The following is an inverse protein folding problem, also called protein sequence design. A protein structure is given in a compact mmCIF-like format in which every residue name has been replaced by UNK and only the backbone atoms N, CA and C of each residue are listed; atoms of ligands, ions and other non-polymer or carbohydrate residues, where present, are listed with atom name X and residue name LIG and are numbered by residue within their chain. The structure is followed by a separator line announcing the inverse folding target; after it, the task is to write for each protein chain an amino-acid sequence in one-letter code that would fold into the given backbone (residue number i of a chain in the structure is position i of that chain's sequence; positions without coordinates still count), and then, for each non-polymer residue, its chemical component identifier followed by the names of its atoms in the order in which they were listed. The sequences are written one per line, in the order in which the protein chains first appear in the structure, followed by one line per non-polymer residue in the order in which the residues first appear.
data_IF_094910326999
#
_entry.id   IF_094910326999
#
_cell.length_a   1.000
_cell.length_b   1.000
_cell.length_c   1.000
_cell.angle_alpha   90.00
_cell.angle_beta   90.00
_cell.angle_gamma   90.00
#
_symmetry.space_group_name_H-M   'P 1'
#
loop_
_entity.id
_entity.type
_entity.pdbx_description
1 polymer ?
#
# COMPACT_ATOMS: atom_id res chain seq x y z
N UNK A 1 -32.64 -29.17 -66.67
CA UNK A 1 -31.69 -28.75 -65.56
C UNK A 1 -32.35 -28.66 -64.05
N UNK A 2 -32.99 -29.42 -63.37
CA UNK A 2 -32.60 -30.79 -62.47
C UNK A 2 -31.94 -29.80 -60.94
N UNK A 3 -33.49 -29.50 -60.10
CA UNK A 3 -33.38 -30.30 -58.76
C UNK A 3 -32.49 -30.04 -57.95
N UNK A 4 -32.32 -29.59 -56.31
CA UNK A 4 -34.02 -30.22 -55.17
C UNK A 4 -33.73 -29.18 -54.14
N UNK A 5 -34.40 -28.54 -53.69
CA UNK A 5 -34.68 -28.75 -51.85
C UNK A 5 -34.40 -29.76 -51.32
N UNK A 6 -33.38 -29.59 -50.01
CA UNK A 6 -34.14 -30.16 -48.90
C UNK A 6 -33.62 -30.24 -47.95
N UNK A 7 -34.54 -29.81 -46.58
CA UNK A 7 -34.62 -30.08 -45.12
C UNK A 7 -34.07 -31.05 -44.35
N UNK A 8 -33.48 -31.25 -43.54
CA UNK A 8 -33.77 -32.27 -42.08
C UNK A 8 -32.50 -32.57 -41.52
N UNK A 9 -32.32 -31.82 -40.28
CA UNK A 9 -32.78 -32.16 -38.83
C UNK A 9 -31.68 -32.84 -38.04
N UNK A 10 -30.57 -32.40 -36.92
CA UNK A 10 -30.24 -32.88 -36.24
C UNK A 10 -29.43 -34.24 -35.72
N UNK A 11 -28.12 -34.03 -35.28
CA UNK A 11 -26.65 -34.24 -35.11
C UNK A 11 -26.21 -34.30 -33.76
N UNK A 12 -26.33 -33.91 -32.85
CA UNK A 12 -25.53 -33.98 -31.66
C UNK A 12 -24.23 -34.85 -31.92
N UNK A 13 -22.37 -34.39 -32.02
CA UNK A 13 -22.17 -35.04 -31.68
C UNK A 13 -20.55 -33.62 -31.07
N UNK A 14 -20.77 -33.46 -29.56
CA UNK A 14 -19.64 -32.87 -29.31
C UNK A 14 -18.49 -34.25 -29.03
N UNK A 15 -17.59 -33.65 -29.84
CA UNK A 15 -15.65 -34.34 -28.94
C UNK A 15 -14.85 -33.69 -29.71
N UNK A 16 -13.84 -33.33 -28.76
CA UNK A 16 -12.59 -32.87 -28.88
C UNK A 16 -12.35 -31.71 -30.09
N UNK A 17 -11.58 -30.52 -29.67
CA UNK A 17 -9.96 -30.35 -28.95
C UNK A 17 -10.13 -29.11 -28.18
N UNK A 18 -10.26 -28.78 -27.22
CA UNK A 18 -9.92 -27.96 -26.74
C UNK A 18 -8.78 -28.69 -25.36
N UNK A 19 -7.76 -28.60 -26.35
CA UNK A 19 -6.42 -28.87 -25.39
C UNK A 19 -6.08 -27.42 -24.20
N UNK A 20 -5.76 -27.67 -22.72
CA UNK A 20 -5.73 -26.99 -21.95
C UNK A 20 -4.26 -26.51 -22.11
N UNK A 21 -4.16 -24.74 -23.13
CA UNK A 21 -2.74 -24.15 -23.19
C UNK A 21 -3.27 -23.76 -21.39
N UNK A 22 -2.61 -24.64 -20.25
CA UNK A 22 -1.84 -24.60 -19.00
C UNK A 22 -0.18 -24.75 -19.65
N UNK A 23 0.24 -23.85 -20.33
CA UNK A 23 1.81 -23.43 -19.92
C UNK A 23 1.86 -23.50 -18.84
N UNK A 24 2.54 -24.44 -17.89
CA UNK A 24 2.79 -24.83 -16.89
C UNK A 24 4.15 -23.58 -16.39
N UNK A 25 3.49 -22.46 -15.86
CA UNK A 25 4.69 -21.56 -15.63
C UNK A 25 5.26 -22.05 -15.00
N UNK A 26 6.44 -22.84 -15.29
CA UNK A 26 7.34 -23.04 -14.36
C UNK A 26 7.84 -21.33 -13.76
N UNK A 27 7.90 -20.79 -12.62
CA UNK A 27 8.59 -19.64 -12.33
C UNK A 27 9.95 -20.84 -12.39
N UNK A 28 10.70 -20.09 -12.59
CA UNK A 28 12.64 -20.30 -13.16
C UNK A 28 12.85 -20.70 -11.19
N UNK A 29 13.09 -21.84 -10.49
CA UNK A 29 13.56 -22.10 -9.36
C UNK A 29 14.44 -21.12 -8.80
N UNK A 30 15.21 -20.52 -10.18
CA UNK A 30 16.64 -19.98 -9.48
C UNK A 30 16.47 -18.06 -8.88
N UNK A 31 15.77 -18.21 -7.91
CA UNK A 31 15.67 -17.57 -6.66
C UNK A 31 17.47 -16.99 -6.65
N UNK A 32 18.34 -17.29 -7.44
CA UNK A 32 19.42 -17.92 -7.17
C UNK A 32 20.60 -16.36 -6.87
N UNK A 33 19.83 -14.66 -7.09
CA UNK A 33 20.51 -13.67 -6.40
C UNK A 33 19.37 -13.06 -5.56
N UNK A 34 18.38 -13.55 -4.30
CA UNK A 34 18.48 -12.86 -3.72
C UNK A 34 18.89 -11.75 -3.30
N UNK A 35 20.14 -11.74 -2.57
CA UNK A 35 21.32 -10.96 -2.84
C UNK A 35 21.42 -9.66 -3.73
N UNK A 36 21.48 -9.61 -4.75
CA UNK A 36 21.55 -8.97 -6.17
C UNK A 36 20.12 -8.30 -6.03
N UNK A 37 18.52 -9.19 -5.94
CA UNK A 37 17.86 -8.80 -5.35
C UNK A 37 17.62 -7.39 -4.68
N UNK A 38 18.10 -7.69 -3.59
CA UNK A 38 18.29 -7.05 -2.07
C UNK A 38 18.79 -5.63 -1.75
N UNK A 39 20.02 -5.97 -3.02
CA UNK A 39 21.39 -4.85 -2.92
C UNK A 39 20.38 -4.23 -4.61
N UNK A 40 20.08 -4.75 -5.15
CA UNK A 40 18.41 -3.93 -6.51
C UNK A 40 17.79 -2.87 -5.58
N UNK A 41 17.00 -3.68 -4.31
CA UNK A 41 16.36 -2.80 -3.94
C UNK A 41 16.74 -1.39 -2.64
N UNK A 42 18.16 -1.56 -2.58
CA UNK A 42 18.77 -0.11 -2.48
C UNK A 42 18.24 0.92 -3.18
N UNK A 43 17.66 2.49 -2.47
CA UNK A 43 17.63 3.30 -3.36
C UNK A 43 18.64 4.13 -3.75
N UNK A 44 18.51 4.80 -4.74
CA UNK A 44 19.21 5.79 -5.86
C UNK A 44 20.18 6.57 -4.76
N UNK A 45 21.25 6.37 -4.11
CA UNK A 45 22.46 6.38 -3.29
C UNK A 45 22.37 7.87 -3.63
N UNK A 46 21.97 8.92 -2.59
CA UNK A 46 22.09 10.43 -3.27
C UNK A 46 23.65 10.49 -3.40
N UNK A 47 23.91 11.73 -3.65
CA UNK A 47 25.31 12.09 -3.58
C UNK A 47 26.45 12.73 -2.61
N UNK A 48 27.19 11.56 -2.12
CA UNK A 48 27.48 11.76 -0.71
C UNK A 48 26.59 10.77 0.29
N UNK A 49 26.45 9.98 -0.42
CA UNK A 49 25.89 8.63 1.23
C UNK A 49 26.97 7.98 1.34
N UNK A 50 27.22 7.55 2.20
CA UNK A 50 28.17 6.95 2.63
C UNK A 50 27.76 5.58 3.17
N UNK A 51 27.94 4.36 2.04
CA UNK A 51 27.56 3.36 1.94
C UNK A 51 27.42 2.31 3.46
N UNK A 52 26.45 2.12 3.88
CA UNK A 52 26.66 1.83 5.81
C UNK A 52 27.28 0.39 5.26
N UNK A 53 27.81 0.08 6.70
CA UNK A 53 28.80 -1.36 6.81
C UNK A 53 28.00 -2.28 6.31
N UNK A 54 28.09 -3.53 5.54
CA UNK A 54 27.55 -4.99 5.05
C UNK A 54 27.05 -5.35 6.88
N UNK A 55 26.08 -5.35 6.47
CA UNK A 55 24.85 -6.18 7.62
C UNK A 55 24.27 -7.61 6.92
N UNK A 56 24.94 -8.62 8.01
CA UNK A 56 24.69 -9.64 8.01
C UNK A 56 22.79 -10.15 7.44
N UNK A 57 22.44 -10.60 6.97
CA UNK A 57 21.14 -10.99 6.14
C UNK A 57 20.26 -11.92 7.43
N UNK A 58 18.87 -11.03 8.03
CA UNK A 58 18.27 -11.70 8.59
C UNK A 58 18.12 -13.03 8.47
N UNK A 59 17.31 -13.65 7.09
CA UNK A 59 17.46 -14.95 6.55
C UNK A 59 18.98 -15.97 6.65
N UNK A 60 19.69 -15.36 6.82
CA UNK A 60 20.93 -16.67 7.03
C UNK A 60 21.38 -16.67 8.72
N UNK A 61 20.70 -15.99 9.32
CA UNK A 61 20.45 -16.10 10.91
C UNK A 61 20.25 -17.28 11.44
N UNK A 62 21.10 -17.90 12.36
CA UNK A 62 20.84 -19.16 13.07
C UNK A 62 19.15 -18.85 13.92
N UNK A 63 19.67 -17.90 14.82
CA UNK A 63 18.68 -17.30 15.82
C UNK A 63 17.84 -16.21 14.92
N UNK A 64 16.32 -16.34 14.54
CA UNK A 64 15.82 -15.30 13.53
C UNK A 64 15.20 -14.25 14.74
N UNK A 65 15.41 -13.29 15.12
CA UNK A 65 14.90 -12.52 15.78
C UNK A 65 13.03 -12.06 15.12
N UNK A 66 11.92 -12.68 15.51
CA UNK A 66 10.89 -12.62 14.93
C UNK A 66 10.57 -11.19 15.26
N UNK A 67 9.97 -10.33 13.90
CA UNK A 67 9.36 -8.96 13.65
C UNK A 67 7.86 -9.30 14.67
N UNK A 68 7.08 -7.94 14.93
CA UNK A 68 5.75 -8.05 15.39
C UNK A 68 5.25 -6.82 14.93
N UNK A 69 3.57 -6.81 15.12
CA UNK A 69 2.86 -5.62 15.04
C UNK A 69 2.59 -4.97 16.12
N UNK A 70 2.86 -3.95 16.15
CA UNK A 70 2.55 -2.98 17.62
C UNK A 70 1.28 -3.63 18.26
N UNK A 71 0.90 -3.26 19.85
CA UNK A 71 -0.45 -3.33 20.52
C UNK A 71 -1.44 -2.35 20.25
N UNK A 72 -2.34 -2.36 19.65
CA UNK A 72 -3.04 -1.25 18.74
C UNK A 72 -3.08 0.32 19.57
N UNK A 73 -3.15 0.16 20.48
CA UNK A 73 -2.79 1.57 21.76
C UNK A 73 -1.44 2.01 21.33
N UNK A 74 -0.52 1.11 20.64
CA UNK A 74 0.81 1.62 20.25
C UNK A 74 0.76 1.47 18.88
N UNK A 75 -0.14 1.41 18.21
CA UNK A 75 0.00 1.35 16.66
C UNK A 75 -0.44 3.10 16.22
N UNK A 76 0.16 3.24 15.03
CA UNK A 76 0.18 4.44 14.35
C UNK A 76 -1.11 4.48 13.47
N UNK A 77 -1.32 3.25 13.12
CA UNK A 77 -2.83 2.92 12.05
C UNK A 77 -4.14 2.10 12.60
N UNK A 78 -3.81 2.02 14.37
CA UNK A 78 -5.08 1.90 15.06
C UNK A 78 -5.17 2.51 15.93
N UNK A 79 -4.80 3.95 16.61
CA UNK A 79 -4.56 4.53 17.97
C UNK A 79 -6.16 4.98 18.04
N UNK A 80 -6.11 5.63 16.84
CA UNK A 80 -7.62 6.47 16.81
C UNK A 80 -9.04 5.88 16.91
N UNK A 81 -8.78 4.10 16.42
CA UNK A 81 -10.05 3.43 16.59
C UNK A 81 -9.71 2.36 17.90
N UNK A 82 -9.36 2.30 18.60
CA UNK A 82 -8.68 1.31 19.41
C UNK A 82 -10.15 1.12 20.71
N UNK A 83 -11.15 2.34 21.03
CA UNK A 83 -12.21 1.91 21.59
C UNK A 83 -13.01 1.38 20.98
N UNK A 84 -13.46 1.57 20.02
CA UNK A 84 -14.44 0.54 18.92
C UNK A 84 -13.86 -0.15 17.99
N UNK A 85 -12.81 -0.71 18.06
CA UNK A 85 -11.75 -1.70 17.92
C UNK A 85 -10.98 -2.37 18.20
N UNK A 86 -10.81 -2.84 20.03
CA UNK A 86 -9.77 -2.42 20.96
C UNK A 86 -8.69 -4.28 21.12
N UNK A 87 -9.40 -5.25 19.82
CA UNK A 87 -8.30 -6.35 19.76
C UNK A 87 -8.86 -6.70 18.04
N UNK A 88 -8.51 -7.56 17.58
CA UNK A 88 -8.46 -7.87 16.05
C UNK A 88 -9.42 -8.69 15.99
N UNK A 89 -10.45 -8.44 14.76
CA UNK A 89 -11.46 -9.45 15.02
C UNK A 89 -11.57 -10.66 14.02
N UNK A 90 -11.89 -11.39 14.46
CA UNK A 90 -11.79 -12.44 13.33
C UNK A 90 -13.11 -13.01 12.14
N UNK A 91 -14.28 -12.22 12.87
CA UNK A 91 -14.88 -12.23 11.85
C UNK A 91 -14.78 -11.69 10.65
N UNK A 92 -15.42 -12.62 9.05
CA UNK A 92 -15.06 -12.02 7.22
C UNK A 92 -16.13 -10.86 7.94
N UNK A 93 -15.65 -9.65 6.55
CA UNK A 93 -16.70 -8.63 6.21
C UNK A 93 -16.15 -8.04 4.56
N UNK A 94 -17.80 -7.48 4.25
CA UNK A 94 -17.81 -7.11 2.76
C UNK A 94 -16.89 -6.08 2.70
N UNK A 95 -15.93 -5.92 1.96
CA UNK A 95 -15.91 -4.65 1.01
C UNK A 95 -16.32 -4.34 -0.15
N UNK A 96 -16.98 -3.27 -0.25
CA UNK A 96 -17.87 -2.98 -1.22
C UNK A 96 -17.07 -1.34 -1.49
N UNK A 97 -18.53 -0.81 -2.80
CA UNK A 97 -17.83 0.83 -3.05
C UNK A 97 -18.39 1.50 -2.06
N UNK A 98 -20.07 1.09 -1.59
CA UNK A 98 -20.20 2.23 -0.45
C UNK A 98 -19.66 2.53 0.84
N UNK A 99 -18.59 1.34 0.90
CA UNK A 99 -17.45 0.88 2.00
C UNK A 99 -16.51 1.94 1.83
N UNK A 100 -15.78 1.86 0.60
CA UNK A 100 -14.58 2.70 0.10
C UNK A 100 -15.27 4.35 0.31
N UNK A 101 -16.52 4.20 -0.18
CA UNK A 101 -17.13 6.22 -0.35
C UNK A 101 -17.26 6.24 1.01
N UNK A 102 -17.72 5.41 2.14
CA UNK A 102 -17.72 6.18 3.31
C UNK A 102 -16.91 6.14 4.28
N UNK A 103 -15.61 5.16 3.99
CA UNK A 103 -14.17 5.43 4.35
C UNK A 103 -13.53 6.64 4.00
N UNK A 104 -13.90 7.34 2.80
CA UNK A 104 -13.34 8.51 1.82
C UNK A 104 -14.24 9.77 2.55
N UNK A 105 -15.06 9.51 2.91
CA UNK A 105 -15.88 10.08 3.23
C UNK A 105 -15.29 10.64 4.99
N UNK A 106 -15.37 9.63 5.70
CA UNK A 106 -14.85 9.85 7.16
C UNK A 106 -13.61 10.59 7.25
N UNK A 107 -12.63 10.58 6.11
CA UNK A 107 -11.82 11.29 5.94
C UNK A 107 -11.21 12.27 4.94
N UNK A 108 -12.31 12.97 4.75
CA UNK A 108 -12.52 14.20 4.10
C UNK A 108 -11.23 13.65 2.99
N UNK A 109 -11.51 12.27 2.52
CA UNK A 109 -10.55 12.78 1.20
C UNK A 109 -11.30 13.22 0.09
N UNK A 110 -10.90 13.99 -1.03
CA UNK A 110 -11.57 14.07 -2.46
C UNK A 110 -10.96 12.78 -3.15
N UNK A 111 -12.14 12.07 -3.49
CA UNK A 111 -11.92 10.97 -4.68
C UNK A 111 -13.43 11.09 -5.51
N UNK A 112 -13.78 12.35 -5.47
CA UNK A 112 -15.31 12.35 -5.93
C UNK A 112 -14.87 13.35 -7.55
N UNK A 113 -13.59 13.83 -8.01
CA UNK A 113 -13.73 14.75 -9.16
C UNK A 113 -13.04 14.41 -9.99
N UNK A 114 -12.71 13.13 -10.61
CA UNK A 114 -11.74 13.08 -11.72
C UNK A 114 -11.16 11.55 -12.47
N UNK A 115 -11.77 10.76 -11.56
CA UNK A 115 -10.88 9.63 -11.50
C UNK A 115 -12.05 8.41 -12.00
N UNK A 116 -11.99 7.82 -13.36
CA UNK A 116 -12.48 5.94 -13.64
C UNK A 116 -11.60 5.29 -12.76
N UNK A 117 -10.73 5.21 -12.24
CA UNK A 117 -10.07 4.06 -11.10
C UNK A 117 -9.62 4.59 -9.77
N UNK A 118 -9.62 4.39 -8.61
CA UNK A 118 -9.03 4.87 -7.52
C UNK A 118 -8.05 3.60 -6.87
N UNK A 119 -6.98 3.58 -7.15
CA UNK A 119 -6.25 2.47 -6.05
C UNK A 119 -6.81 2.50 -4.71
N UNK A 120 -6.62 1.44 -3.85
CA UNK A 120 -6.91 1.50 -2.18
C UNK A 120 -5.96 0.57 -2.07
N UNK A 121 -5.24 0.65 -0.86
CA UNK A 121 -4.73 -0.27 0.06
C UNK A 121 -5.46 -0.49 1.30
N UNK A 122 -5.64 -1.62 1.94
CA UNK A 122 -6.51 -2.00 3.24
C UNK A 122 -4.97 -2.91 4.09
N UNK A 123 -4.41 -2.02 5.03
CA UNK A 123 -3.47 -2.13 5.71
C UNK A 123 -3.69 -3.20 6.51
N UNK A 124 -3.51 -4.68 6.95
CA UNK A 124 -3.60 -5.50 8.04
C UNK A 124 -5.09 -6.21 7.83
N UNK A 125 -5.33 -6.70 6.63
CA UNK A 125 -6.11 -7.79 6.25
C UNK A 125 -5.86 -8.41 5.01
N UNK A 126 -6.66 -9.86 5.13
CA UNK A 126 -6.32 -10.63 3.55
C UNK A 126 -7.76 -11.20 3.50
N UNK A 127 -7.93 -11.46 1.76
CA UNK A 127 -9.17 -12.15 1.37
C UNK A 127 -9.00 -13.57 2.24
N UNK A 128 -10.90 -13.65 2.56
CA UNK A 128 -11.34 -14.79 3.21
C UNK A 128 -11.28 -16.34 2.21
N UNK A 129 -10.78 -16.08 1.53
CA UNK A 129 -10.81 -17.28 0.18
C UNK A 129 -10.05 -16.35 -1.19
N UNK A 130 -10.95 -17.46 -2.49
CA UNK A 130 -10.28 -16.79 -3.58
C UNK A 130 -10.14 -15.73 -3.71
N UNK A 131 -9.36 -14.86 -4.23
CA UNK A 131 -9.53 -13.35 -4.67
C UNK A 131 -9.97 -13.48 -6.39
N UNK A 132 -10.58 -12.50 -6.49
CA UNK A 132 -11.73 -11.77 -7.84
C UNK A 132 -10.59 -12.20 -8.84
N UNK A 133 -11.14 -12.71 -10.09
CA UNK A 133 -10.51 -12.81 -11.29
C UNK A 133 -10.93 -11.57 -12.26
N UNK A 134 -11.56 -10.73 -11.57
CA UNK A 134 -12.17 -9.45 -12.41
C UNK A 134 -12.89 -8.41 -11.53
N UNK A 135 -13.34 -7.40 -12.03
CA UNK A 135 -14.34 -6.93 -10.75
C UNK A 135 -15.22 -7.81 -10.57
N UNK A 136 -15.54 -6.70 -9.45
CA UNK A 136 -16.90 -7.43 -8.68
C UNK A 136 -17.33 -6.40 -7.40
N UNK A 137 -18.66 -6.10 -7.48
CA UNK A 137 -19.54 -5.65 -6.37
C UNK A 137 -19.55 -5.76 -4.60
N UNK A 138 -18.47 -6.77 -4.44
CA UNK A 138 -18.19 -6.95 -3.39
C UNK A 138 -16.87 -8.30 -2.92
N UNK A 139 -16.27 -8.03 -1.74
CA UNK A 139 -15.25 -9.51 -1.87
C UNK A 139 -14.96 -9.33 0.16
N UNK A 140 -15.03 -10.41 0.31
CA UNK A 140 -15.23 -11.04 2.00
C UNK A 140 -13.62 -10.89 2.55
N UNK A 141 -13.36 -10.25 2.98
CA UNK A 141 -12.02 -9.89 4.00
C UNK A 141 -12.26 -10.37 4.99
N UNK A 142 -10.96 -10.16 5.75
CA UNK A 142 -10.91 -10.57 7.84
C UNK A 142 -9.63 -9.75 8.09
N UNK A 143 -10.14 -9.37 9.38
CA UNK A 143 -8.46 -8.46 10.04
C UNK A 143 -7.21 -9.71 9.45
N UNK A 144 -6.14 -9.29 9.44
CA UNK A 144 -4.85 -10.34 10.09
C UNK A 144 -3.81 -9.27 10.30
N UNK A 145 -3.17 -9.47 11.42
CA UNK A 145 -2.10 -8.11 11.93
C UNK A 145 -0.86 -8.13 10.60
N UNK A 146 -0.27 -7.45 10.12
CA UNK A 146 0.75 -8.01 9.38
C UNK A 146 2.22 -8.39 9.99
N UNK A 147 2.48 -9.13 9.52
CA UNK A 147 4.15 -9.50 10.43
C UNK A 147 5.67 -9.27 10.08
N UNK A 148 5.29 -8.77 9.05
CA UNK A 148 6.19 -8.04 7.92
C UNK A 148 7.38 -9.82 7.58
N UNK A 149 5.98 -10.68 7.26
CA UNK A 149 7.04 -12.00 6.69
C UNK A 149 6.03 -12.06 5.64
N UNK A 150 4.63 -11.81 5.75
CA UNK A 150 3.73 -12.51 4.70
C UNK A 150 2.82 -11.06 4.26
N UNK A 151 2.21 -11.08 2.85
CA UNK A 151 1.56 -10.30 2.47
C UNK A 151 -0.16 -10.32 2.96
N UNK A 152 0.02 -9.74 4.19
CA UNK A 152 -1.26 -9.73 5.35
C UNK A 152 -2.31 -8.22 5.31
N UNK A 153 -1.89 -7.59 4.11
CA UNK A 153 -2.73 -6.51 3.70
C UNK A 153 -3.43 -7.02 2.28
N UNK A 154 -4.04 -5.98 1.64
CA UNK A 154 -4.81 -5.54 -0.03
C UNK A 154 -4.63 -4.70 -0.61
N UNK A 155 -4.66 -4.94 -1.52
CA UNK A 155 -4.50 -3.66 -2.70
C UNK A 155 -5.28 -3.69 -3.72
N UNK A 156 -6.07 -2.75 -4.11
CA UNK A 156 -7.21 -2.92 -5.23
C UNK A 156 -6.97 -2.03 -5.97
N UNK A 157 -7.92 -1.70 -7.01
CA UNK A 157 -8.84 -0.62 -7.56
C UNK A 157 -10.12 -0.54 -7.84
N UNK A 158 -10.33 0.58 -7.43
CA UNK A 158 -11.87 0.62 -7.13
C UNK A 158 -12.19 1.65 -8.18
N UNK A 159 -13.73 1.31 -8.96
CA UNK A 159 -14.54 2.29 -9.72
C UNK A 159 -15.43 2.85 -9.64
N UNK A 160 -15.59 3.70 -8.70
CA UNK A 160 -16.64 4.44 -7.73
C UNK A 160 -17.82 4.73 -8.26
N UNK A 161 -17.83 5.16 -9.95
CA UNK A 161 -18.88 5.52 -11.12
C UNK A 161 -19.52 3.89 -11.55
N UNK A 162 -18.97 2.85 -11.03
CA UNK A 162 -19.10 1.42 -11.33
C UNK A 162 -19.83 0.18 -10.21
N UNK A 163 -19.49 0.95 -9.05
CA UNK A 163 -19.56 0.26 -8.14
C UNK A 163 -19.13 -0.94 -7.80
N UNK A 164 -18.00 -1.31 -8.57
CA UNK A 164 -17.46 -2.32 -8.28
C UNK A 164 -15.37 -1.86 -7.83
N UNK A 165 -15.09 -3.12 -7.72
CA UNK A 165 -13.72 -3.32 -7.07
C UNK A 165 -13.07 -4.41 -7.53
N UNK A 166 -11.58 -4.47 -7.69
CA UNK A 166 -10.66 -6.13 -8.06
C UNK A 166 -9.75 -5.15 -6.53
N UNK A 167 -9.42 -6.61 -5.77
CA UNK A 167 -8.19 -6.85 -5.30
C UNK A 167 -7.25 -7.89 -5.38
N UNK A 168 -6.16 -8.00 -4.72
CA UNK A 168 -5.42 -9.27 -4.39
C UNK A 168 -4.63 -8.99 -2.95
N UNK A 169 -4.28 -9.88 -2.18
CA UNK A 169 -3.22 -10.36 -1.55
C UNK A 169 -1.93 -9.13 -2.18
N UNK A 170 -1.46 -8.83 -0.53
CA UNK A 170 -0.39 -7.68 -0.86
C UNK A 170 0.37 -7.28 0.17
N UNK A 171 1.57 -6.54 0.23
CA UNK A 171 1.80 -5.97 1.46
C UNK A 171 1.97 -4.29 1.27
N UNK A 172 1.87 -3.77 2.66
CA UNK A 172 1.65 -1.96 2.45
C UNK A 172 2.79 -1.96 3.67
N UNK A 173 3.33 -3.10 4.12
CA UNK A 173 4.19 -2.84 5.23
C UNK A 173 5.86 -3.12 4.63
N UNK A 174 7.05 -2.30 4.90
CA UNK A 174 8.15 -3.19 4.79
C UNK A 174 8.75 -4.64 5.18
N UNK A 175 9.26 -5.42 4.68
CA UNK A 175 9.62 -6.97 5.20
C UNK A 175 10.93 -6.99 6.63
N UNK A 176 11.08 -7.70 7.05
CA UNK A 176 11.73 -8.31 8.10
C UNK A 176 13.38 -7.76 8.06
N UNK A 177 14.12 -8.15 6.29
CA UNK A 177 15.13 -7.88 5.73
C UNK A 177 15.80 -6.48 6.22
N UNK A 178 14.56 -5.79 5.39
CA UNK A 178 14.96 -4.04 5.53
C UNK A 178 14.86 -3.68 7.09
N UNK A 179 13.59 -4.11 7.67
CA UNK A 179 13.55 -4.15 9.56
C UNK A 179 14.98 -4.41 10.33
N UNK A 180 15.38 -5.16 9.84
CA UNK A 180 16.82 -6.09 10.67
C UNK A 180 18.01 -4.97 9.86
N UNK A 181 17.91 -4.84 8.98
CA UNK A 181 19.55 -4.14 8.59
C UNK A 181 18.95 -2.72 9.19
N UNK A 182 18.20 -1.92 8.96
CA UNK A 182 18.17 -0.82 10.11
C UNK A 182 18.34 -0.71 11.16
N UNK A 183 18.04 -1.95 12.16
CA UNK A 183 18.22 -1.66 13.04
C UNK A 183 19.90 -1.91 13.37
N UNK A 184 20.14 -2.84 12.71
CA UNK A 184 21.58 -3.01 12.93
C UNK A 184 22.56 -1.78 11.93
N UNK A 185 22.11 -0.75 11.33
CA UNK A 185 22.67 0.63 10.38
C UNK A 185 22.87 0.41 9.40
N UNK A 186 22.18 -0.53 8.63
CA UNK A 186 22.46 -0.82 7.47
C UNK A 186 21.14 -0.26 6.34
N UNK A 187 20.66 -0.53 5.63
CA UNK A 187 19.73 -0.02 4.75
C UNK A 187 18.73 0.81 5.12
N UNK A 188 17.96 1.31 5.19
CA UNK A 188 16.74 2.49 5.80
C UNK A 188 15.83 1.90 5.22
N UNK A 189 14.66 1.64 6.21
CA UNK A 189 13.11 1.50 5.81
C UNK A 189 12.30 2.07 6.40
N UNK A 190 11.03 2.02 6.02
CA UNK A 190 9.69 3.11 6.54
C UNK A 190 8.69 2.39 6.65
N UNK A 191 7.81 2.83 7.31
CA UNK A 191 6.34 2.53 7.27
C UNK A 191 5.47 3.55 6.52
N UNK A 192 4.98 4.03 5.24
CA UNK A 192 4.26 4.68 5.03
C UNK A 192 2.86 5.10 5.87
N UNK A 193 2.52 6.67 6.41
CA UNK A 193 1.15 6.53 7.10
C UNK A 193 -0.19 6.43 6.11
N UNK A 194 -0.50 6.01 6.86
CA UNK A 194 -2.37 5.78 6.09
C UNK A 194 -2.85 7.22 5.53
N UNK A 195 -3.46 7.03 4.69
CA UNK A 195 -3.78 8.56 3.68
C UNK A 195 -4.48 8.10 2.71
N UNK A 196 -4.69 9.30 2.13
CA UNK A 196 -4.82 9.89 0.51
C UNK A 196 -3.65 10.19 -0.28
N UNK A 197 -2.42 9.67 -1.30
CA UNK A 197 -1.93 9.57 -1.58
C UNK A 197 -1.72 9.82 -3.31
N UNK A 198 -0.70 10.87 -3.91
CA UNK A 198 -0.69 10.99 -5.37
C UNK A 198 0.13 9.79 -5.71
N UNK A 199 -0.03 9.16 -7.03
CA UNK A 199 1.05 8.21 -7.53
C UNK A 199 0.78 8.57 -9.22
N UNK A 200 2.12 8.55 -9.51
CA UNK A 200 2.21 8.49 -11.03
C UNK A 200 3.20 6.79 -11.45
N UNK A 201 2.41 6.82 -13.14
CA UNK A 201 2.98 5.63 -13.47
C UNK A 201 4.22 6.25 -14.02
N UNK A 202 5.36 4.98 -14.04
CA UNK A 202 6.79 5.47 -14.32
C UNK A 202 7.68 3.48 -14.47
N UNK A 203 8.48 3.81 -13.81
CA UNK A 203 9.13 2.68 -13.69
C UNK A 203 10.35 2.65 -12.31
N UNK A 204 9.77 1.89 -11.21
CA UNK A 204 10.38 1.70 -10.53
C UNK A 204 12.13 0.86 -10.32
N UNK A 205 13.05 2.01 -9.98
CA UNK A 205 14.52 1.61 -10.08
C UNK A 205 14.59 1.78 -11.84
N UNK A 206 14.58 2.76 -11.83
CA UNK A 206 14.55 3.32 -13.89
C UNK A 206 16.50 3.37 -13.42
N UNK A 207 16.98 2.86 -14.47
CA UNK A 207 18.53 2.37 -14.68
C UNK A 207 18.86 1.29 -13.98
N UNK A 208 18.39 0.61 -12.83
CA UNK A 208 19.19 -0.61 -12.62
C UNK A 208 19.24 -1.55 -13.43
N UNK A 209 19.98 -2.76 -12.83
CA UNK A 209 19.86 -3.80 -13.35
C UNK A 209 18.48 -4.62 -13.35
N UNK A 210 17.31 -4.31 -12.40
CA UNK A 210 16.30 -5.14 -12.49
C UNK A 210 14.99 -3.77 -12.94
N UNK A 211 14.98 -3.26 -13.59
CA UNK A 211 13.83 -1.84 -13.64
C UNK A 211 12.28 -2.39 -13.95
N UNK A 212 11.51 -2.05 -12.94
CA UNK A 212 10.33 -2.24 -13.06
C UNK A 212 9.24 -0.99 -13.59
N UNK A 213 9.02 -1.71 -15.22
CA UNK A 213 8.14 -0.56 -15.73
C UNK A 213 6.80 -0.72 -15.57
N UNK A 214 5.95 -0.06 -15.65
CA UNK A 214 4.62 0.72 -15.07
C UNK A 214 4.20 0.47 -13.62
N UNK A 215 5.38 0.66 -12.94
CA UNK A 215 5.24 0.99 -11.45
C UNK A 215 4.58 2.11 -11.13
N UNK A 216 3.96 2.46 -9.89
CA UNK A 216 3.07 3.60 -9.60
C UNK A 216 4.12 4.09 -8.41
N UNK A 217 4.29 5.18 -9.03
CA UNK A 217 5.95 5.80 -8.33
C UNK A 217 5.09 7.04 -7.48
N UNK A 218 5.66 7.15 -5.96
CA UNK A 218 4.86 8.10 -5.00
C UNK A 218 5.25 10.02 -5.67
N UNK A 219 5.02 10.74 -5.38
CA UNK A 219 4.38 11.75 -6.15
C UNK A 219 4.82 12.85 -5.13
N UNK A 220 4.08 12.51 -3.57
CA UNK A 220 4.24 13.42 -2.89
C UNK A 220 4.66 12.93 -1.57
N UNK A 221 5.70 14.31 -1.41
CA UNK A 221 6.77 14.35 -0.03
C UNK A 221 5.92 13.90 1.23
N UNK A 222 6.21 12.99 1.90
CA UNK A 222 5.12 12.45 3.39
C UNK A 222 6.25 12.21 4.21
N UNK A 223 6.08 12.40 5.11
CA UNK A 223 6.30 11.79 6.74
C UNK A 223 6.30 10.37 6.88
N UNK A 224 7.76 9.63 7.20
CA UNK A 224 7.26 8.59 7.23
C UNK A 224 7.60 7.49 8.70
N UNK A 225 7.02 6.92 9.16
CA UNK A 225 7.65 6.27 10.59
C UNK A 225 8.86 5.54 10.30
N UNK A 226 10.09 5.36 10.82
CA UNK A 226 11.28 4.55 11.28
C UNK A 226 11.49 4.33 12.20
N UNK A 227 11.74 2.77 12.12
CA UNK A 227 12.28 2.55 13.62
C UNK A 227 13.63 1.91 13.71
N UNK A 228 14.29 2.05 14.86
CA UNK A 228 16.18 1.93 14.60
C UNK A 228 16.32 1.33 15.80
N UNK A 229 15.10 0.64 16.58
CA UNK A 229 15.28 -0.13 18.20
C UNK A 229 15.15 -1.43 17.88
N UNK A 230 14.45 -1.74 17.29
CA UNK A 230 13.45 -3.04 17.06
C UNK A 230 12.75 -3.42 15.99
N UNK A 231 12.10 -4.53 16.38
CA UNK A 231 11.58 -5.06 14.66
C UNK A 231 9.75 -5.18 14.97
N UNK A 232 9.60 -3.87 15.15
CA UNK A 232 8.35 -3.13 15.56
C UNK A 232 7.59 -1.70 15.37
N UNK A 233 7.22 -1.73 14.72
CA UNK A 233 6.99 0.05 13.96
C UNK A 233 5.74 0.33 15.40
N UNK A 234 6.27 0.91 16.67
CA UNK A 234 5.29 1.67 17.29
C UNK A 234 5.23 3.32 17.28
N UNK A 235 4.31 3.91 17.52
CA UNK A 235 3.80 5.39 17.80
C UNK A 235 5.18 6.00 18.62
N UNK A 236 5.58 6.81 18.15
CA UNK A 236 6.23 7.63 18.56
C UNK A 236 5.78 8.15 19.90
N UNK A 237 6.94 8.56 21.31
CA UNK A 237 8.30 8.76 20.97
C UNK A 237 8.82 7.36 20.86
N UNK A 238 8.64 6.46 20.48
CA UNK A 238 9.15 5.19 20.83
C UNK A 238 10.12 5.27 19.57
N UNK A 239 9.51 5.41 18.53
CA UNK A 239 9.60 5.44 16.77
C UNK A 239 9.70 6.43 16.27
N UNK A 240 10.54 7.32 15.58
CA UNK A 240 10.28 8.47 15.07
C UNK A 240 9.98 8.97 13.41
N UNK A 241 9.76 9.61 13.02
CA UNK A 241 9.11 9.75 11.95
C UNK A 241 10.17 10.80 11.40
N UNK A 242 10.60 10.49 9.54
CA UNK A 242 11.60 10.80 8.77
C UNK A 242 10.63 12.18 8.56
N UNK A 243 11.47 13.24 9.12
CA UNK A 243 10.75 14.73 9.23
C UNK A 243 11.61 15.82 8.15
N UNK A 244 12.02 15.44 7.26
CA UNK A 244 12.76 15.49 6.11
C UNK A 244 11.86 16.19 4.82
N UNK A 245 12.28 17.39 5.00
CA UNK A 245 11.11 18.11 4.11
C UNK A 245 11.62 17.87 2.91
N UNK A 246 10.11 17.82 1.26
CA UNK A 246 10.63 17.72 0.17
C UNK A 246 11.21 16.51 0.05
N UNK A 247 11.72 15.45 1.06
CA UNK A 247 11.85 14.25 0.57
C UNK A 247 10.70 13.52 0.04
N UNK A 248 10.87 12.84 -1.08
CA UNK A 248 10.28 11.81 -1.82
C UNK A 248 10.67 10.27 -1.34
N UNK A 249 10.45 9.76 -0.43
CA UNK A 249 10.98 8.56 0.11
C UNK A 249 10.72 7.12 -1.04
N UNK A 250 10.21 7.70 -1.85
CA UNK A 250 9.85 6.41 -3.39
C UNK A 250 9.29 5.22 -2.68
N UNK A 251 8.35 5.38 -1.62
CA UNK A 251 7.47 4.34 -1.77
C UNK A 251 6.37 3.82 -2.77
N UNK A 252 6.69 3.38 -3.45
CA UNK A 252 6.31 2.82 -4.83
C UNK A 252 5.56 2.24 -5.21
N UNK A 253 4.49 1.76 -5.49
CA UNK A 253 3.75 0.19 -5.96
C UNK A 253 4.53 -0.54 -6.92
N UNK A 254 4.66 -1.65 -6.82
CA UNK A 254 5.61 -2.49 -7.64
C UNK A 254 5.16 -3.73 -7.36
N UNK A 255 5.80 -4.79 -8.06
CA UNK A 255 5.63 -5.99 -7.98
C UNK A 255 6.59 -6.54 -6.83
N UNK A 256 6.16 -7.43 -5.98
CA UNK A 256 6.44 -8.54 -5.41
C UNK A 256 8.03 -9.29 -4.90
N UNK A 257 7.93 -9.43 -6.56
CA UNK A 257 9.50 -10.19 -6.71
C UNK A 257 9.36 -11.87 -6.05
N UNK A 258 8.90 -11.79 -4.36
CA UNK A 258 9.63 -13.11 -3.42
C UNK A 258 8.39 -13.55 -3.36
N UNK A 259 7.40 -13.92 -4.29
CA UNK A 259 5.68 -14.64 -3.83
C UNK A 259 6.10 -16.08 -3.67
N UNK A 260 7.39 -16.90 -4.34
CA UNK A 260 7.76 -17.91 -4.74
C UNK A 260 9.12 -18.53 -4.02
N UNK A 261 9.33 -17.47 -2.88
CA UNK A 261 10.29 -17.56 -2.27
C UNK A 261 10.11 -18.63 -1.44
N UNK A 262 11.49 -19.56 -0.83
CA UNK A 262 11.21 -21.13 -0.31
C UNK A 262 10.80 -20.77 1.01
N UNK A 263 11.44 -19.75 1.68
CA UNK A 263 11.58 -19.26 2.92
C UNK A 263 11.11 -17.88 3.02
N UNK A 264 10.65 -17.54 4.55
CA UNK A 264 10.40 -15.95 4.46
C UNK A 264 11.92 -15.17 4.34
N UNK A 265 11.50 -13.99 3.85
CA UNK A 265 10.18 -12.93 3.93
C UNK A 265 9.76 -13.55 2.18
N UNK A 266 8.49 -13.64 2.22
CA UNK A 266 7.70 -13.52 0.83
C UNK A 266 7.50 -12.66 -0.18
N UNK A 267 8.20 -11.85 0.07
CA UNK A 267 8.16 -10.30 -0.64
C UNK A 267 9.00 -9.35 0.00
N UNK A 268 9.95 -8.24 -1.02
CA UNK A 268 10.39 -7.72 -0.80
C UNK A 268 10.00 -5.75 -0.96
N UNK A 269 10.70 -5.07 0.22
CA UNK A 269 9.99 -4.04 -0.02
C UNK A 269 10.82 -3.70 1.38
N UNK A 270 11.44 -2.06 1.38
CA UNK A 270 12.20 -1.14 2.32
C UNK A 270 10.85 -0.38 2.81
N UNK A 271 9.67 -0.17 2.13
CA UNK A 271 8.94 1.07 2.59
C UNK A 271 7.40 1.17 1.42
N UNK A 272 8.06 0.51 -0.16
CA UNK A 272 6.80 0.08 -0.99
C UNK A 272 6.01 -0.72 -0.80
N UNK A 273 4.95 -0.30 -1.78
CA UNK A 273 3.72 -1.43 -1.23
C UNK A 273 4.02 -2.22 -2.38
N UNK A 274 3.83 -3.57 -2.22
CA UNK A 274 4.21 -4.80 -2.95
C UNK A 274 3.00 -5.66 -3.16
N UNK A 275 2.97 -5.66 -4.74
CA UNK A 275 1.65 -6.90 -5.03
C UNK A 275 2.57 -8.47 -5.74
N UNK A 276 2.24 -9.46 -5.22
CA UNK A 276 2.71 -10.80 -5.61
C UNK A 276 2.53 -10.35 -7.34
N UNK A 277 3.66 -11.32 -7.68
CA UNK A 277 4.30 -11.38 -9.27
C UNK A 277 5.62 -10.71 -9.46
N UNK A 278 5.78 -10.51 -10.60
CA UNK A 278 7.00 -9.97 -10.96
C UNK A 278 6.94 -10.06 -12.71
N UNK A 279 8.61 -9.85 -13.00
CA UNK A 279 8.39 -9.33 -14.66
C UNK A 279 9.20 -10.61 -15.13
N UNK A 280 9.24 -11.30 -16.55
CA UNK A 280 9.50 -12.60 -16.76
C UNK A 280 10.97 -12.03 -17.40
N UNK A 281 12.21 -12.79 -17.32
CA UNK A 281 13.37 -12.97 -17.16
C UNK A 281 13.75 -12.70 -19.00
N UNK A 282 13.29 -12.72 -20.06
CA UNK A 282 13.42 -12.88 -21.25
C UNK A 282 13.46 -11.13 -21.95
N UNK A 283 13.20 -10.87 -22.66
CA UNK A 283 13.26 -9.89 -23.77
C UNK A 283 11.99 -9.14 -23.91
N UNK A 284 10.79 -9.31 -23.86
CA UNK A 284 9.70 -9.04 -23.76
C UNK A 284 9.70 -8.45 -22.11
N UNK A 285 10.19 -8.94 -20.98
CA UNK A 285 10.32 -8.14 -19.40
C UNK A 285 8.34 -8.24 -19.64
N UNK A 286 7.68 -9.09 -19.67
CA UNK A 286 6.31 -9.17 -19.69
C UNK A 286 5.85 -9.38 -17.89
N UNK A 287 5.09 -8.41 -17.62
CA UNK A 287 4.56 -8.61 -16.03
C UNK A 287 3.98 -10.13 -15.65
N UNK A 288 4.55 -10.53 -14.70
CA UNK A 288 3.13 -11.45 -14.33
C UNK A 288 2.53 -11.74 -13.12
N UNK A 289 1.66 -12.72 -13.03
CA UNK A 289 0.82 -12.88 -11.52
C UNK A 289 -0.05 -12.19 -11.21
N UNK A 290 -0.32 -11.76 -9.94
CA UNK A 290 -1.37 -10.50 -9.46
C UNK A 290 -0.88 -9.55 -9.62
N UNK A 291 0.28 -8.76 -10.24
CA UNK A 291 0.90 -7.91 -10.41
C UNK A 291 0.31 -7.71 -11.99
N UNK A 292 0.26 -8.44 -12.67
CA UNK A 292 -0.17 -7.95 -14.14
C UNK A 292 -1.43 -8.00 -14.24
N UNK A 293 -2.04 -8.61 -13.19
CA UNK A 293 -3.18 -8.10 -13.17
C UNK A 293 -4.08 -7.20 -12.98
N UNK A 294 -3.04 -6.20 -11.46
CA UNK A 294 -3.43 -5.36 -10.90
C UNK A 294 -3.14 -4.29 -12.17
N UNK A 295 -2.25 -4.20 -12.92
CA UNK A 295 -2.02 -2.90 -13.59
C UNK A 295 -3.02 -3.10 -15.09
N UNK A 296 -3.42 -4.14 -15.67
CA UNK A 296 -4.59 -4.61 -16.45
C UNK A 296 -5.78 -3.53 -15.95
N UNK A 297 -6.13 -3.90 -14.09
CA UNK A 297 -7.39 -3.52 -13.51
C UNK A 297 -7.32 -2.21 -13.81
N UNK A 298 -6.11 -1.66 -13.22
CA UNK A 298 -5.89 0.03 -13.39
C UNK A 298 -5.72 0.80 -14.10
N UNK A 299 -6.05 -0.22 -15.42
CA UNK A 299 -6.33 0.64 -17.07
C UNK A 299 -4.64 0.82 -17.62
N UNK A 300 -3.63 0.07 -17.24
CA UNK A 300 -2.86 -0.29 -17.91
C UNK A 300 -2.74 -0.88 -18.91
N UNK A 301 -1.83 -0.31 -20.25
CA UNK A 301 -1.53 -1.48 -21.02
C UNK A 301 -0.96 -2.88 -20.58
N UNK A 302 -0.57 -3.99 -21.83
CA UNK A 302 0.65 -4.64 -21.43
C UNK A 302 2.14 -3.60 -21.58
N UNK A 303 2.56 -4.03 -20.80
CA UNK A 303 4.03 -3.85 -20.52
C UNK A 303 4.84 -3.65 -22.18
N UNK A 304 4.63 -3.14 -23.05
CA UNK A 304 5.53 -2.89 -23.58
C UNK A 304 6.78 -3.37 -23.86
N UNK A 305 7.29 -4.25 -24.48
CA UNK A 305 8.62 -5.09 -24.56
C UNK A 305 9.59 -4.18 -24.35
N UNK A 306 10.72 -4.08 -23.27
CA UNK A 306 11.55 -3.39 -23.69
C UNK A 306 12.86 -3.21 -24.69
N UNK A 307 11.88 -2.19 -25.65
CA UNK A 307 13.10 -2.29 -26.62
C UNK A 307 13.80 -1.02 -26.15
N UNK A 308 13.59 -0.12 -25.55
CA UNK A 308 14.30 1.19 -24.89
C UNK A 308 14.53 1.17 -23.47
N UNK A 309 15.83 1.32 -23.45
CA UNK A 309 16.90 1.03 -22.39
C UNK A 309 15.97 2.01 -20.96
N UNK A 310 15.58 2.79 -21.42
CA UNK A 310 14.51 3.68 -20.59
C UNK A 310 13.81 3.39 -19.90
N UNK A 311 13.20 1.89 -19.89
CA UNK A 311 11.80 1.44 -19.12
C UNK A 311 10.67 1.89 -18.78
N UNK A 312 10.77 3.08 -19.95
CA UNK A 312 9.04 3.47 -20.17
C UNK A 312 8.16 2.89 -21.09
N UNK A 313 6.83 3.14 -20.59
CA UNK A 313 5.79 3.13 -20.96
C UNK A 313 5.07 3.86 -21.88
N UNK A 314 3.68 3.31 -22.29
CA UNK A 314 2.94 4.59 -23.14
C UNK A 314 2.42 5.00 -22.24
N UNK A 315 2.23 4.70 -20.84
CA UNK A 315 0.83 4.77 -19.74
C UNK A 315 2.25 5.72 -18.44
N UNK A 316 3.06 5.93 -19.09
CA UNK A 316 4.16 6.51 -17.99
C UNK A 316 3.50 8.13 -17.93
N UNK A 317 3.59 8.75 -16.69
CA UNK A 317 2.56 9.91 -16.53
C UNK A 317 1.43 10.54 -15.94
N UNK A 318 0.76 8.95 -16.18
CA UNK A 318 -0.67 9.12 -16.22
C UNK A 318 -0.77 8.68 -14.55
N UNK A 319 -1.68 9.69 -13.63
CA UNK A 319 -1.93 10.11 -11.88
C UNK A 319 -3.24 9.41 -11.56
N UNK A 320 -2.83 8.56 -10.67
CA UNK A 320 -3.49 7.95 -9.99
C UNK A 320 -3.60 8.19 -8.45
N UNK A 321 -4.85 8.01 -7.54
CA UNK A 321 -5.01 8.58 -6.10
C UNK A 321 -4.80 7.19 -5.67
N UNK A 322 -4.07 7.30 -4.68
CA UNK A 322 -4.07 5.48 -3.80
C UNK A 322 -4.40 5.86 -2.12
N UNK A 323 -5.52 5.79 -2.26
CA UNK A 323 -6.32 5.51 -0.50
C UNK A 323 -5.37 4.04 0.19
N UNK A 324 -4.77 4.46 1.19
CA UNK A 324 -4.33 3.30 2.18
C UNK A 324 -5.10 3.70 3.34
N UNK A 325 -5.72 3.06 3.85
CA UNK A 325 -6.31 2.52 5.30
C UNK A 325 -6.04 1.07 6.05
N UNK A 326 -7.14 0.93 6.65
CA UNK A 326 -6.64 -0.02 7.58
C UNK A 326 -7.61 -1.21 7.34
N UNK A 327 -7.42 -2.34 7.44
CA UNK A 327 -8.47 -3.31 7.50
C UNK A 327 -9.70 -3.44 8.53
N UNK A 328 -9.30 -3.21 9.86
CA UNK A 328 -9.93 -2.48 10.72
C UNK A 328 -11.09 -1.38 10.78
N UNK A 329 -10.70 -0.55 10.15
CA UNK A 329 -11.30 0.67 9.67
C UNK A 329 -12.45 0.05 8.94
N UNK A 330 -11.89 -0.32 7.57
CA UNK A 330 -12.74 -1.04 6.82
C UNK A 330 -14.17 -1.76 7.29
N UNK A 331 -13.88 -2.71 8.52
CA UNK A 331 -14.46 -3.69 8.97
C UNK A 331 -15.35 -2.97 10.07
N UNK A 332 -14.80 -1.76 10.62
CA UNK A 332 -15.96 -0.68 11.83
C UNK A 332 -17.00 0.16 10.41
N UNK A 333 -16.35 0.65 9.27
CA UNK A 333 -17.50 1.04 8.21
C UNK A 333 -18.42 0.31 7.11
N UNK A 334 -18.08 -1.23 7.44
CA UNK A 334 -18.93 -2.22 6.86
C UNK A 334 -20.15 -2.82 7.69
N UNK A 335 -19.77 -2.72 9.10
CA UNK A 335 -20.79 -2.86 10.12
C UNK A 335 -21.59 -1.86 10.34
N UNK A 336 -23.09 -1.94 10.20
CA UNK A 336 -23.59 -1.26 10.53
C UNK A 336 -24.30 -1.43 12.22
N UNK A 337 -23.36 -2.44 12.69
CA UNK A 337 -23.90 -2.45 14.15
C UNK A 337 -22.65 -2.08 15.27
N UNK A 338 -21.31 -1.93 14.48
CA UNK A 338 -20.28 -1.27 14.86
C UNK A 338 -20.80 0.07 15.25
N UNK A 339 -20.02 0.66 16.22
CA UNK A 339 -20.08 2.19 16.96
C UNK A 339 -19.79 3.26 15.65
N UNK A 340 -20.58 4.10 15.42
CA UNK A 340 -20.38 5.13 14.36
C UNK A 340 -18.06 5.71 14.57
N UNK A 341 -17.61 5.40 13.62
CA UNK A 341 -16.44 6.18 13.79
C UNK A 341 -16.74 7.77 13.57
N UNK A 342 -16.14 8.60 14.57
CA UNK A 342 -15.26 10.23 14.28
C UNK A 342 -14.76 10.13 12.69
N UNK A 343 -15.48 11.18 12.23
CA UNK A 343 -14.52 11.85 11.28
C UNK A 343 -13.21 11.78 11.92
N UNK A 344 -12.10 12.27 10.98
CA UNK A 344 -10.87 11.73 11.12
C UNK A 344 -9.82 12.71 10.48
N UNK A 345 -9.10 13.28 10.20
CA UNK A 345 -7.66 14.36 9.30
C UNK A 345 -6.57 13.81 9.32
N UNK A 346 -6.37 12.87 8.10
CA UNK A 346 -4.90 12.80 8.26
C UNK A 346 -3.96 13.09 7.18
N UNK A 347 -2.91 12.72 6.57
CA UNK A 347 -2.70 12.85 5.17
C UNK A 347 -3.27 12.70 4.20
N UNK A 348 -3.15 13.97 2.90
CA UNK A 348 -4.24 13.67 2.42
C UNK A 348 -5.76 14.22 2.14
N UNK A 349 -6.24 14.60 3.44
CA UNK A 349 -7.38 15.22 3.99
C UNK A 349 -7.34 16.17 2.83
N UNK A 350 -8.71 16.81 3.06
CA UNK A 350 -8.83 18.22 2.23
C UNK A 350 -10.03 18.67 2.64
N UNK A 351 -10.14 20.30 2.59
CA UNK A 351 -11.73 20.53 2.68
C UNK A 351 -10.97 21.73 3.78
N UNK A 352 -12.55 22.43 4.38
CA UNK A 352 -12.70 23.55 5.36
C UNK A 352 -11.93 22.93 7.04
N UNK A 353 -12.43 21.69 7.43
CA UNK A 353 -11.85 20.93 8.80
C UNK A 353 -10.03 21.25 8.66
N UNK A 354 -9.39 20.94 7.53
CA UNK A 354 -8.22 21.12 7.07
C UNK A 354 -7.39 22.45 7.32
N UNK A 355 -8.34 23.33 6.85
CA UNK A 355 -8.08 24.84 6.64
C UNK A 355 -8.09 25.47 8.08
N UNK A 356 -8.97 24.62 9.47
CA UNK A 356 -8.93 25.32 10.41
C UNK A 356 -7.47 24.98 11.26
N UNK A 357 -7.22 23.57 10.88
CA UNK A 357 -6.27 22.43 11.57
C UNK A 357 -5.26 23.54 11.13
N UNK A 358 -5.27 23.96 9.85
CA UNK A 358 -3.79 24.68 9.54
C UNK A 358 -3.51 25.65 10.30
N UNK A 359 -4.42 26.82 10.88
CA UNK A 359 -5.20 27.86 11.36
C UNK A 359 -4.68 28.04 12.78
N UNK A 360 -5.26 26.86 13.51
CA UNK A 360 -4.62 26.08 15.03
C UNK A 360 -3.26 25.91 15.02
N UNK A 361 -2.67 25.11 13.71
CA UNK A 361 -1.12 24.87 13.70
C UNK A 361 -0.29 26.51 13.31
N UNK A 362 -1.08 27.54 13.37
CA UNK A 362 -0.17 28.70 12.95
C UNK A 362 0.70 28.71 11.07
N UNK A 363 -0.05 27.70 10.32
CA UNK A 363 0.43 27.43 9.01
C UNK A 363 -0.25 28.41 8.18
N UNK A 364 0.23 29.26 7.44
CA UNK A 364 -0.36 30.21 6.52
C UNK A 364 -0.91 29.69 5.38
N UNK A 365 -1.60 30.59 4.60
CA UNK A 365 -2.91 29.68 3.71
C UNK A 365 -2.30 29.73 2.72
N UNK A 366 -1.98 29.13 1.64
CA UNK A 366 -3.78 28.72 0.59
C UNK A 366 -4.12 27.50 0.67
N UNK A 367 -2.88 26.45 1.34
CA UNK A 367 -3.20 25.10 0.93
C UNK A 367 -4.11 24.65 1.94
N UNK A 368 -5.67 23.50 0.77
CA UNK A 368 -7.00 23.13 1.62
C UNK A 368 -6.57 22.25 2.06
N UNK A 369 -5.32 21.30 2.33
CA UNK A 369 -5.04 20.22 2.16
C UNK A 369 -3.90 19.42 2.82
N UNK A 370 -4.53 18.29 3.51
CA UNK A 370 -3.31 17.59 4.44
C UNK A 370 -2.30 17.08 3.64
N UNK A 371 -1.00 18.41 3.70
CA UNK A 371 -0.13 18.21 2.94
C UNK A 371 1.36 17.63 4.16
N UNK A 372 2.49 17.49 3.44
CA UNK A 372 3.90 17.08 4.60
C UNK A 372 4.00 17.99 5.51
N UNK A 373 4.36 19.46 5.32
CA UNK A 373 4.18 20.63 6.22
C UNK A 373 2.99 20.35 6.71
N UNK A 374 1.65 20.06 6.86
CA UNK A 374 0.40 20.21 8.03
C UNK A 374 0.75 18.87 8.50
N UNK A 375 1.06 17.97 8.04
CA UNK A 375 1.19 16.52 8.98
C UNK A 375 2.71 16.32 10.06
N UNK A 376 3.90 16.92 9.75
CA UNK A 376 4.57 17.79 10.24
C UNK A 376 4.14 18.42 11.39
N UNK A 377 3.76 19.31 11.41
CA UNK A 377 3.14 20.35 12.68
C UNK A 377 2.23 19.78 13.63
N UNK A 378 1.19 18.84 12.40
CA UNK A 378 0.25 18.26 13.75
C UNK A 378 1.40 17.14 14.71
N UNK A 379 1.98 16.57 14.06
CA UNK A 379 2.75 15.38 14.76
C UNK A 379 3.73 16.00 15.79
N UNK A 380 4.31 17.27 15.43
CA UNK A 380 4.71 18.28 16.48
C UNK A 380 3.95 18.06 17.73
N UNK A 381 3.11 18.91 17.12
CA UNK A 381 1.70 19.46 18.07
C UNK A 381 1.70 18.11 18.86
N UNK A 382 1.06 17.10 18.56
CA UNK A 382 0.65 15.42 19.40
C UNK A 382 1.79 15.31 19.99
N UNK A 383 2.61 15.20 19.66
CA UNK A 383 3.89 14.93 20.46
C UNK A 383 4.41 15.96 21.96
N UNK A 384 4.15 17.25 21.78
CA UNK A 384 4.16 17.90 22.80
C UNK A 384 2.85 18.07 23.74
N UNK A 385 1.83 17.90 23.43
CA UNK A 385 0.50 18.63 24.03
C UNK A 385 -0.17 16.89 24.30
N UNK A 386 -0.34 15.45 23.69
CA UNK A 386 -0.60 14.36 24.52
C UNK A 386 0.09 13.27 24.65
N UNK A 387 1.81 13.75 23.90
CA UNK A 387 2.66 12.92 24.69
C UNK A 387 2.90 11.44 23.33
N UNK A 388 2.03 11.44 22.36
CA UNK A 388 2.20 10.73 21.12
C UNK A 388 2.14 11.31 20.20
N UNK A 389 2.43 10.48 18.90
CA UNK A 389 2.17 11.11 17.65
C UNK A 389 1.91 10.27 16.41
N UNK A 390 0.47 10.40 15.60
CA UNK A 390 0.64 9.26 14.58
C UNK A 390 0.26 10.07 13.34
N UNK A 391 -0.39 11.67 13.72
CA UNK A 391 -0.32 12.14 12.58
C UNK A 391 -1.76 12.20 12.02
N UNK A 392 -2.80 11.74 12.87
CA UNK A 392 -4.14 11.51 12.72
C UNK A 392 -4.65 12.34 13.61
N UNK A 393 -5.77 13.38 13.20
CA UNK A 393 -6.24 14.54 14.03
C UNK A 393 -8.16 13.25 14.36
N UNK A 394 -7.89 13.01 15.44
CA UNK A 394 -9.16 12.69 15.71
C UNK A 394 -10.02 13.65 16.38
N UNK A 395 -11.06 13.09 16.83
CA UNK A 395 -12.21 14.00 18.08
C UNK A 395 -11.37 14.24 19.03
N UNK A 396 -10.69 13.23 19.69
CA UNK A 396 -9.93 13.58 20.92
C UNK A 396 -9.18 14.65 20.84
N UNK A 397 -8.01 14.15 19.66
CA UNK A 397 -7.00 15.47 19.27
C UNK A 397 -7.53 16.91 19.26
N UNK A 398 -8.76 16.57 18.15
CA UNK A 398 -9.10 18.10 17.78
C UNK A 398 -9.74 18.55 19.00
N UNK A 399 -10.61 18.12 20.32
CA UNK A 399 -10.54 18.54 21.28
C UNK A 399 -9.66 19.22 21.93
N UNK A 400 -8.79 18.49 22.16
CA UNK A 400 -7.70 18.59 22.74
C UNK A 400 -6.71 20.25 22.24
N UNK A 401 -6.96 20.76 20.79
CA UNK A 401 -6.46 21.82 19.99
C UNK A 401 -7.57 22.76 20.27
N UNK A 402 -8.46 22.45 20.30
CA UNK A 402 -9.77 23.59 20.68
C UNK A 402 -9.45 24.28 22.06
N UNK A 403 -9.37 23.12 22.91
CA UNK A 403 -8.99 23.77 24.47
C UNK A 403 -8.07 24.53 24.65
N UNK A 404 -8.66 25.46 25.24
CA UNK A 404 -7.54 26.85 25.49
C UNK A 404 -6.35 26.48 26.26
N UNK A 405 -5.45 26.68 25.88
CA UNK A 405 -3.76 26.55 26.24
C UNK A 405 -4.26 26.83 28.08
N UNK A 406 -3.63 26.02 28.68
CA UNK A 406 -3.53 26.84 30.36
C UNK A 406 -2.16 26.81 30.78
N UNK A 407 -1.44 27.00 29.72
CA UNK A 407 -0.21 26.94 29.97
C UNK A 407 0.02 28.75 28.99
N UNK A 408 -0.19 29.61 29.78
CA UNK A 408 0.32 30.51 30.20
C UNK A 408 0.52 30.22 31.26
N UNK A 409 1.46 30.06 32.07
CA UNK A 409 2.31 30.10 33.40
C UNK A 409 3.09 28.60 33.85
N UNK A 410 4.65 28.61 32.66
CA UNK A 410 5.41 27.84 34.14
C UNK A 410 6.74 29.06 33.17
#
# INVERSE_FOLDING_TARGET
MTTKRREFLLGVAAAGLAGPLRAAFQADPATDDLDALFEADAEETPPGFEEPAPVARWSTLVSRPQPAWPERSRSVDYRHIVEQAPVQSTGSFRITSAVLHKLAALNSFDVGRSRERILFGLRGCSPAGRTPEGFVPWVHLVETAPDHLHSRCVIGVWRPDQDDLWLAGASTVPNVEYMYQMVQGGLPCNLLPTGLHRYEVGTHRAGSRYPQSGAFRQLDPVPVLRNRNNLIFELPPVDRYDTSINLIVADNIHAGILENAAHPPFFSSAGCQVIPGGYLRNATRAPYGRWAAFRERAGLGPAAPLALASGATPDDGRIFLYMLLTGAEARLAADETSPPMAPTIRFGSSGEHVRELRRSLGIAAPANRMDQQTMLAALKWQLAHVGYADGIIDAATATAMLSPSTAADA
#
